data_IF_481576915151
#
_entry.id   IF_481576915151
#
_cell.length_a   1.000
_cell.length_b   1.000
_cell.length_c   1.000
_cell.angle_alpha   90.00
_cell.angle_beta   90.00
_cell.angle_gamma   90.00
#
_symmetry.space_group_name_H-M   'P 1'
#
loop_
_entity.id
_entity.type
_entity.pdbx_description
1 polymer ?
#
# COMPACT_ATOMS: atom_id res chain seq x y z
N UNK A 1 17.11 21.18 15.20
CA UNK A 1 16.86 20.20 15.06
C UNK A 1 15.73 20.11 13.94
N UNK A 2 14.77 18.98 13.31
CA UNK A 2 13.94 18.93 12.38
C UNK A 2 12.71 19.51 13.50
N UNK A 3 12.17 20.77 13.25
CA UNK A 3 10.64 20.61 13.90
C UNK A 3 9.61 19.41 13.37
N UNK A 4 8.64 19.33 14.33
CA UNK A 4 7.72 18.42 14.01
C UNK A 4 6.39 19.02 12.88
N UNK A 5 6.73 20.63 12.34
CA UNK A 5 6.27 20.73 11.13
C UNK A 5 6.88 19.79 9.81
N UNK A 6 8.20 19.59 10.09
CA UNK A 6 9.09 19.30 8.66
C UNK A 6 8.51 17.96 8.78
N UNK A 7 8.12 16.82 9.41
CA UNK A 7 7.70 15.56 9.96
C UNK A 7 6.64 15.66 9.52
N UNK A 8 5.49 16.79 9.63
CA UNK A 8 4.28 16.24 9.52
C UNK A 8 3.96 16.42 8.00
N UNK A 9 4.82 17.64 7.40
CA UNK A 9 5.13 17.69 5.81
C UNK A 9 4.92 16.21 4.87
N UNK A 10 6.44 15.93 5.82
CA UNK A 10 6.71 14.32 5.14
C UNK A 10 5.52 13.27 5.57
N UNK A 11 5.37 13.04 6.78
CA UNK A 11 4.16 12.03 6.60
C UNK A 11 2.85 12.10 5.89
N UNK A 12 2.12 13.89 4.98
CA UNK A 12 1.63 13.62 4.65
C UNK A 12 1.74 13.62 2.91
N UNK A 13 3.03 13.77 2.58
CA UNK A 13 3.05 13.17 1.05
C UNK A 13 3.47 11.93 1.41
N UNK A 14 3.76 11.38 2.30
CA UNK A 14 3.97 10.04 2.49
C UNK A 14 2.85 9.06 2.57
N UNK A 15 1.56 9.65 3.08
CA UNK A 15 -0.12 9.06 2.90
C UNK A 15 -0.48 9.05 1.34
N UNK A 16 -0.20 10.79 1.02
CA UNK A 16 -0.78 10.52 -0.02
C UNK A 16 0.04 9.91 -1.57
N UNK A 17 1.20 9.32 -1.28
CA UNK A 17 1.82 8.72 -2.01
C UNK A 17 1.53 6.81 -2.12
N UNK A 18 0.81 6.70 -0.86
CA UNK A 18 0.71 5.59 -0.16
C UNK A 18 -0.96 5.34 -1.02
N UNK A 19 -2.01 6.07 -0.90
CA UNK A 19 -3.25 6.22 -1.20
C UNK A 19 -3.05 5.99 -2.70
N UNK A 20 -1.82 7.09 -3.59
CA UNK A 20 -2.24 6.53 -4.87
C UNK A 20 -1.53 5.08 -5.46
N UNK A 21 -0.43 4.74 -4.23
CA UNK A 21 -0.32 2.96 -4.88
C UNK A 21 -1.37 2.22 -4.76
N UNK A 22 -2.20 2.14 -3.41
CA UNK A 22 -3.14 1.41 -3.60
C UNK A 22 -4.23 1.65 -4.00
N UNK A 23 -4.44 2.79 -4.80
CA UNK A 23 -5.36 2.62 -6.40
C UNK A 23 -4.59 1.84 -7.37
N UNK A 24 -3.82 2.59 -7.55
CA UNK A 24 -2.75 1.47 -8.98
C UNK A 24 -3.03 -0.14 -8.51
N UNK A 25 -2.42 -0.41 -7.44
CA UNK A 25 -2.60 -1.46 -6.74
C UNK A 25 -4.29 -2.28 -7.14
N UNK A 26 -4.80 -1.63 -6.94
CA UNK A 26 -6.81 -1.81 -7.21
C UNK A 26 -6.91 -2.34 -8.50
N UNK A 27 -6.37 -1.14 -9.34
CA UNK A 27 -6.53 -0.86 -10.84
C UNK A 27 -5.75 -2.26 -11.69
N UNK A 28 -4.80 -2.23 -11.12
CA UNK A 28 -4.29 -3.66 -11.51
C UNK A 28 -4.92 -4.65 -11.72
N UNK A 29 -5.63 -5.08 -9.90
CA UNK A 29 -6.83 -6.02 -9.89
C UNK A 29 -7.58 -6.08 -10.84
N UNK A 30 -8.33 -5.10 -11.10
CA UNK A 30 -9.40 -5.27 -12.25
C UNK A 30 -9.33 -5.71 -13.34
N UNK A 31 -7.84 -4.90 -13.92
CA UNK A 31 -7.67 -5.19 -15.28
C UNK A 31 -7.13 -6.71 -15.40
N UNK A 32 -6.28 -7.24 -14.24
CA UNK A 32 -6.30 -9.14 -14.45
C UNK A 32 -7.68 -9.57 -14.68
N UNK A 33 -8.62 -9.43 -13.69
CA UNK A 33 -9.99 -10.16 -13.97
C UNK A 33 -10.72 -9.58 -15.23
N UNK A 34 -10.71 -8.45 -15.66
CA UNK A 34 -11.13 -7.91 -17.28
C UNK A 34 -10.38 -8.91 -18.62
N UNK A 35 -9.04 -9.29 -17.90
CA UNK A 35 -8.18 -10.05 -19.01
C UNK A 35 -8.85 -11.49 -18.90
N UNK A 36 -9.42 -11.58 -17.53
CA UNK A 36 -9.98 -13.05 -17.54
C UNK A 36 -11.02 -13.69 -18.13
N UNK A 37 -11.77 -12.60 -17.75
CA UNK A 37 -13.37 -12.54 -18.18
C UNK A 37 -13.01 -12.29 -19.62
N UNK A 38 -12.59 -11.42 -20.65
CA UNK A 38 -12.11 -11.55 -22.06
C UNK A 38 -11.49 -12.57 -22.74
N UNK A 39 -10.18 -13.63 -21.84
CA UNK A 39 -10.10 -14.94 -22.23
C UNK A 39 -11.29 -15.62 -22.21
N UNK A 40 -11.69 -16.13 -21.05
CA UNK A 40 -12.60 -16.92 -20.88
C UNK A 40 -13.86 -16.88 -22.41
N UNK A 41 -13.81 -16.10 -22.69
CA UNK A 41 -14.50 -16.14 -24.06
C UNK A 41 -14.29 -16.68 -24.89
N UNK A 42 -13.50 -16.82 -25.34
CA UNK A 42 -12.11 -17.26 -26.28
C UNK A 42 -11.94 -18.48 -26.13
N UNK A 43 -11.79 -19.08 -24.23
CA UNK A 43 -10.96 -20.38 -23.47
C UNK A 43 -11.60 -21.65 -24.41
N UNK A 44 -12.95 -21.63 -24.50
CA UNK A 44 -13.68 -22.76 -25.10
C UNK A 44 -13.07 -22.94 -26.25
N UNK A 45 -12.58 -21.97 -26.99
CA UNK A 45 -12.25 -22.35 -28.54
C UNK A 45 -10.52 -22.43 -28.77
N UNK A 46 -9.83 -22.80 -27.52
CA UNK A 46 -8.22 -22.93 -27.49
C UNK A 46 -7.91 -23.80 -26.54
N UNK A 47 -7.12 -24.60 -27.15
CA UNK A 47 -6.33 -26.21 -26.91
C UNK A 47 -6.57 -26.10 -25.05
N UNK A 48 -6.67 -26.96 -24.65
CA UNK A 48 -6.75 -27.52 -22.96
C UNK A 48 -5.65 -27.00 -22.12
N UNK A 49 -4.31 -27.36 -22.82
CA UNK A 49 -3.36 -26.76 -22.36
C UNK A 49 -3.00 -25.58 -22.43
N UNK A 50 -3.66 -24.39 -23.22
CA UNK A 50 -2.96 -23.25 -23.04
C UNK A 50 -4.32 -22.92 -22.02
N UNK A 51 -5.37 -23.20 -21.71
CA UNK A 51 -6.38 -23.04 -21.18
C UNK A 51 -5.67 -23.18 -19.80
N UNK A 52 -5.54 -24.29 -19.58
CA UNK A 52 -4.25 -24.58 -17.77
C UNK A 52 -3.44 -23.28 -17.83
N UNK A 53 -2.71 -23.50 -18.62
CA UNK A 53 -1.68 -22.79 -18.72
C UNK A 53 -1.70 -21.07 -17.99
N UNK A 54 -2.60 -20.67 -19.18
CA UNK A 54 -3.43 -18.99 -18.57
C UNK A 54 -4.01 -19.25 -16.66
N UNK A 55 -4.62 -19.87 -16.64
CA UNK A 55 -5.75 -19.91 -15.52
C UNK A 55 -4.27 -19.87 -14.66
N UNK A 56 -2.88 -20.53 -14.70
CA UNK A 56 -2.02 -20.89 -13.61
C UNK A 56 -1.35 -19.09 -13.44
N UNK A 57 -1.54 -18.82 -14.78
CA UNK A 57 -0.92 -17.33 -14.56
C UNK A 57 -1.52 -16.05 -13.64
N UNK A 58 -2.68 -16.46 -14.26
CA UNK A 58 -4.10 -15.41 -13.39
C UNK A 58 -4.03 -15.58 -12.19
N UNK A 59 -4.29 -16.79 -12.06
CA UNK A 59 -4.11 -17.00 -10.31
C UNK A 59 -2.81 -16.65 -9.70
N UNK A 60 -1.55 -17.09 -10.52
CA UNK A 60 -0.24 -16.27 -9.82
C UNK A 60 -0.26 -14.81 -10.19
N UNK A 61 -0.85 -14.13 -10.81
CA UNK A 61 -1.20 -12.60 -10.98
C UNK A 61 -2.08 -11.99 -9.78
N UNK A 62 -3.08 -12.49 -9.35
CA UNK A 62 -3.74 -12.40 -8.65
C UNK A 62 -3.12 -12.33 -7.50
N UNK A 63 -2.27 -13.73 -7.22
CA UNK A 63 -1.57 -13.64 -5.55
C UNK A 63 -0.56 -12.55 -5.51
N UNK A 64 -0.09 -11.82 -6.71
CA UNK A 64 1.20 -10.76 -6.94
C UNK A 64 0.64 -9.24 -6.21
N UNK A 65 -1.23 -9.70 -7.05
CA UNK A 65 -1.52 -7.95 -6.34
C UNK A 65 -2.15 -8.29 -4.91
N UNK A 66 -2.53 -9.34 -4.12
CA UNK A 66 -2.57 -9.45 -3.60
C UNK A 66 -1.32 -9.37 -1.86
N UNK A 67 -0.13 -9.66 -2.32
CA UNK A 67 0.93 -9.47 -1.64
C UNK A 67 1.18 -7.41 -1.91
N UNK A 68 1.32 -7.11 -2.93
CA UNK A 68 1.24 -5.54 -3.47
C UNK A 68 0.35 -4.84 -2.38
N UNK A 69 -0.97 -5.55 -1.89
CA UNK A 69 -2.02 -5.22 -1.02
C UNK A 69 -1.33 -4.86 0.39
N UNK A 70 -0.80 -6.29 0.75
CA UNK A 70 -0.31 -6.33 2.48
C UNK A 70 0.89 -5.61 2.55
N UNK A 71 1.93 -5.54 1.14
CA UNK A 71 2.81 -4.88 1.76
C UNK A 71 2.22 -3.34 1.59
N UNK A 72 1.67 -2.62 1.34
CA UNK A 72 0.99 -1.43 1.40
C UNK A 72 0.53 -1.08 3.08
N UNK A 73 -0.51 -1.81 3.17
CA UNK A 73 -1.27 -2.23 4.46
C UNK A 73 0.40 -2.05 5.46
N UNK A 74 1.14 -2.70 5.46
CA UNK A 74 1.94 -3.06 6.68
C UNK A 74 3.02 -1.58 6.74
N UNK A 75 3.50 -0.97 4.93
CA UNK A 75 3.73 0.39 5.16
C UNK A 75 2.85 1.50 6.11
N UNK A 76 1.23 1.40 5.61
CA UNK A 76 0.37 2.59 6.22
C UNK A 76 0.35 2.47 7.96
N UNK A 77 0.40 1.20 8.22
CA UNK A 77 1.33 1.03 9.74
C UNK A 77 1.91 1.67 10.03
N UNK A 78 3.52 1.06 9.56
CA UNK A 78 4.83 1.17 10.53
C UNK A 78 4.14 3.20 9.93
N UNK A 79 4.33 3.75 9.23
CA UNK A 79 3.96 5.60 9.02
C UNK A 79 3.02 5.66 10.26
N UNK A 80 2.00 5.36 10.53
CA UNK A 80 0.99 5.50 11.54
C UNK A 80 1.95 5.33 12.71
N UNK A 81 2.54 4.40 13.24
CA UNK A 81 3.14 3.92 14.29
C UNK A 81 4.60 5.02 14.23
N UNK A 82 5.31 5.55 13.63
CA UNK A 82 6.43 6.49 13.48
C UNK A 82 5.36 7.79 14.03
N UNK A 83 4.79 8.60 13.33
CA UNK A 83 4.32 9.49 13.20
C UNK A 83 3.41 9.71 15.13
N UNK A 84 2.85 8.53 15.51
CA UNK A 84 2.14 8.54 17.33
C UNK A 84 3.82 8.49 18.08
N UNK A 85 4.60 7.89 17.62
CA UNK A 85 6.25 8.12 18.46
C UNK A 85 6.65 9.71 18.35
N UNK A 86 6.84 10.12 17.05
CA UNK A 86 7.27 11.27 17.13
C UNK A 86 6.65 12.24 18.02
N UNK A 87 5.14 12.47 17.75
CA UNK A 87 4.48 13.40 18.48
C UNK A 87 4.44 13.16 19.87
N UNK A 88 4.51 11.94 20.02
CA UNK A 88 4.77 11.33 21.95
C UNK A 88 5.70 12.16 22.42
N UNK A 89 7.00 12.17 21.62
CA UNK A 89 8.55 12.73 22.52
C UNK A 89 8.86 13.79 22.24
N UNK A 90 8.01 14.55 21.21
CA UNK A 90 8.34 16.32 20.67
C UNK A 90 6.89 16.23 22.30
N UNK A 91 5.86 15.69 22.46
CA UNK A 91 5.04 16.10 24.00
C UNK A 91 5.91 15.80 25.16
N UNK A 92 6.76 14.65 25.21
CA UNK A 92 6.97 14.46 26.42
C UNK A 92 8.71 15.32 26.72
N UNK A 93 9.33 15.56 25.44
CA UNK A 93 10.38 17.01 25.60
C UNK A 93 9.64 18.34 25.75
N UNK A 94 8.69 18.73 25.13
CA UNK A 94 8.11 19.99 25.16
C UNK A 94 7.85 19.91 27.01
N UNK A 95 7.11 19.37 27.46
CA UNK A 95 6.99 18.98 28.49
C UNK A 95 8.13 18.94 29.52
N UNK A 96 9.85 18.78 29.79
CA UNK A 96 10.31 18.89 30.51
C UNK A 96 10.99 20.59 30.26
N UNK A 97 11.04 20.73 28.76
CA UNK A 97 11.61 22.36 28.74
C UNK A 97 10.54 22.92 29.71
N UNK A 98 9.14 23.07 29.29
CA UNK A 98 8.44 24.04 30.38
C UNK A 98 8.80 23.74 31.96
N UNK A 99 9.03 22.27 32.47
CA UNK A 99 9.24 21.93 33.52
C UNK A 99 10.73 22.50 33.92
N UNK A 100 11.62 22.62 33.85
CA UNK A 100 13.06 22.97 33.67
C UNK A 100 13.00 24.42 33.20
N UNK A 101 12.18 25.39 32.78
CA UNK A 101 12.29 26.70 32.48
C UNK A 101 11.41 27.86 33.39
N UNK A 102 11.16 27.32 34.80
CA UNK A 102 9.91 27.53 35.33
C UNK A 102 11.15 28.48 36.85
#
# INVERSE_FOLDING_TARGET
>A
MPDGSSFSITYGQAEEAHQVLVQATNSIGQQINDLQSRVSQVIQNIDGDMARSYHAEHVKWMQLVGKMGDTLSTGTTTLATSAEEYQLTDRNEGAKWESAGG
#
